data_IF_790042091494
#
_entry.id   IF_790042091494
#
_cell.length_a   1.000
_cell.length_b   1.000
_cell.length_c   1.000
_cell.angle_alpha   90.00
_cell.angle_beta   90.00
_cell.angle_gamma   90.00
#
_symmetry.space_group_name_H-M   'P 1'
#
loop_
_entity.id
_entity.type
_entity.pdbx_description
1 polymer ?
#
# COMPACT_ATOMS: atom_id res chain seq x y z
N UNK A 1 30.65 -13.26 -4.99
CA UNK A 1 29.88 -12.25 -4.57
C UNK A 1 30.36 -10.73 -4.55
N UNK A 2 29.53 -9.86 -5.34
CA UNK A 2 30.49 -8.71 -5.39
C UNK A 2 29.75 -7.57 -3.57
N UNK A 3 30.63 -6.36 -3.37
CA UNK A 3 30.09 -5.80 -2.32
C UNK A 3 28.89 -5.32 -3.00
N UNK A 4 27.87 -5.00 -2.38
CA UNK A 4 26.68 -4.12 -2.16
C UNK A 4 26.14 -3.55 -1.06
N UNK A 5 25.68 -2.25 -0.79
CA UNK A 5 25.55 -0.88 0.27
C UNK A 5 23.96 -2.06 1.20
N UNK A 6 24.02 -1.93 2.21
CA UNK A 6 23.00 -2.18 3.42
C UNK A 6 21.87 -1.94 2.72
N UNK A 7 21.49 -0.33 2.31
CA UNK A 7 20.62 0.15 2.34
C UNK A 7 19.83 -0.13 1.13
N UNK A 8 20.41 -1.14 0.18
CA UNK A 8 19.85 -1.56 -0.81
C UNK A 8 19.17 -2.97 -0.69
N UNK A 9 19.33 -4.06 0.45
CA UNK A 9 19.25 -4.95 0.91
C UNK A 9 18.20 -4.68 1.82
N UNK A 10 17.42 -3.86 2.37
CA UNK A 10 16.38 -3.09 3.46
C UNK A 10 15.45 -3.06 2.44
N UNK A 11 14.32 -4.72 3.02
CA UNK A 11 12.70 -5.19 2.53
C UNK A 11 12.95 -6.03 1.41
N UNK A 12 14.08 -6.84 1.59
CA UNK A 12 14.15 -7.94 0.55
C UNK A 12 13.52 -9.34 0.89
N UNK A 13 13.20 -9.73 0.44
CA UNK A 13 12.07 -10.90 1.32
C UNK A 13 13.51 -12.31 1.31
N UNK A 14 13.30 -12.27 2.56
CA UNK A 14 13.86 -13.80 2.82
C UNK A 14 13.13 -14.81 3.27
N UNK A 15 13.55 -16.08 2.70
CA UNK A 15 12.73 -17.64 2.57
C UNK A 15 13.88 -18.57 2.94
N UNK A 16 13.42 -19.64 3.94
CA UNK A 16 14.06 -20.57 4.42
C UNK A 16 14.22 -21.88 2.60
N UNK A 17 15.01 -23.10 3.12
CA UNK A 17 15.07 -24.24 2.08
C UNK A 17 13.94 -24.91 1.73
N UNK A 18 13.19 -24.84 3.10
CA UNK A 18 11.75 -25.22 2.70
C UNK A 18 10.43 -24.48 2.16
N UNK A 19 10.77 -23.09 1.62
CA UNK A 19 10.02 -22.43 1.14
C UNK A 19 8.87 -21.41 2.21
N UNK A 20 9.20 -21.42 3.36
CA UNK A 20 8.93 -20.31 4.17
C UNK A 20 9.37 -19.28 4.29
N UNK A 21 8.50 -18.16 4.21
CA UNK A 21 8.58 -16.72 4.13
C UNK A 21 9.15 -16.59 5.71
N UNK A 22 10.84 -16.03 5.74
CA UNK A 22 11.41 -15.84 7.02
C UNK A 22 10.84 -14.04 7.61
N UNK A 23 10.41 -13.62 6.36
CA UNK A 23 10.47 -11.75 6.80
C UNK A 23 11.08 -11.05 5.42
N UNK A 24 11.17 -9.95 5.78
CA UNK A 24 11.65 -9.03 4.90
C UNK A 24 12.69 -8.24 5.86
N UNK A 25 14.43 -8.39 5.37
CA UNK A 25 15.21 -7.36 5.58
C UNK A 25 15.06 -5.87 6.56
N UNK A 26 14.68 -6.10 7.56
CA UNK A 26 14.85 -4.57 8.21
C UNK A 26 16.51 -3.71 8.30
N UNK A 27 17.30 -3.93 8.89
CA UNK A 27 18.64 -3.68 9.31
C UNK A 27 19.51 -4.80 9.41
N UNK A 28 20.92 -4.29 9.25
CA UNK A 28 21.56 -5.50 10.10
C UNK A 28 22.46 -5.15 11.13
N UNK A 29 22.65 -5.79 11.88
CA UNK A 29 23.84 -5.62 13.14
C UNK A 29 25.01 -6.38 13.09
N UNK A 30 26.57 -5.39 13.24
CA UNK A 30 27.28 -5.70 12.84
C UNK A 30 28.02 -6.20 14.26
N UNK A 31 28.46 -7.74 14.14
CA UNK A 31 29.38 -7.72 15.56
C UNK A 31 30.66 -7.99 15.37
N UNK A 32 31.58 -8.08 16.48
CA UNK A 32 33.11 -8.86 15.38
C UNK A 32 33.33 -9.86 15.01
N UNK A 33 32.57 -11.02 14.96
CA UNK A 33 32.27 -12.54 14.88
C UNK A 33 31.15 -12.65 13.60
N UNK A 34 30.63 -11.92 13.42
CA UNK A 34 29.29 -12.04 12.53
C UNK A 34 28.07 -10.90 12.03
N UNK A 35 27.60 -11.08 11.40
CA UNK A 35 27.22 -9.98 10.83
C UNK A 35 25.01 -10.82 11.11
N UNK A 36 24.67 -10.06 11.92
CA UNK A 36 23.07 -10.89 11.95
C UNK A 36 22.24 -9.82 11.11
N UNK A 37 21.43 -10.30 10.72
CA UNK A 37 20.34 -9.68 9.77
C UNK A 37 18.73 -9.66 10.31
N UNK A 38 18.13 -8.45 10.81
CA UNK A 38 17.07 -8.38 11.35
C UNK A 38 15.87 -8.23 10.79
N UNK A 39 15.22 -9.19 10.88
CA UNK A 39 14.22 -8.92 9.62
C UNK A 39 12.44 -8.48 10.42
N UNK A 40 11.38 -8.21 9.17
CA UNK A 40 10.21 -7.85 9.56
C UNK A 40 8.85 -8.52 9.12
N UNK A 41 8.15 -8.80 9.37
CA UNK A 41 6.76 -9.14 8.71
C UNK A 41 5.58 -8.53 8.60
N UNK A 42 4.95 -8.10 7.37
CA UNK A 42 3.82 -7.56 7.51
C UNK A 42 2.78 -8.15 7.98
N UNK A 43 1.99 -8.11 8.87
CA UNK A 43 1.02 -8.69 9.42
C UNK A 43 -0.15 -7.71 9.14
N UNK A 44 -1.15 -8.38 8.32
CA UNK A 44 -2.66 -8.09 8.55
C UNK A 44 -3.17 -7.56 9.50
N UNK A 45 -4.11 -6.45 9.96
CA UNK A 45 -4.44 -6.45 10.67
C UNK A 45 -5.99 -6.03 10.13
N UNK A 46 -7.23 -6.46 10.38
CA UNK A 46 -8.45 -6.03 10.06
C UNK A 46 -8.51 -4.79 11.35
N UNK A 47 -8.28 -3.76 10.91
CA UNK A 47 -9.07 -2.46 11.56
C UNK A 47 -10.03 -1.98 11.40
N UNK A 48 -11.27 -2.18 11.93
CA UNK A 48 -12.48 -1.17 11.87
C UNK A 48 -12.54 0.25 12.07
N UNK A 49 -12.33 0.55 10.98
CA UNK A 49 -12.36 2.43 10.75
C UNK A 49 -13.62 2.45 10.55
N UNK A 50 -14.23 3.92 10.69
CA UNK A 50 -15.18 4.33 10.18
C UNK A 50 -15.44 4.64 9.33
N UNK A 51 -16.90 4.35 8.85
CA UNK A 51 -17.50 3.74 7.28
C UNK A 51 -17.65 5.82 7.41
N UNK A 52 -17.10 6.68 6.96
CA UNK A 52 -17.06 8.06 6.98
C UNK A 52 -18.54 8.50 5.78
N UNK A 53 -18.84 7.65 4.94
CA UNK A 53 -19.55 7.89 3.39
C UNK A 53 -20.61 7.24 4.19
N UNK A 54 -20.86 6.42 4.32
CA UNK A 54 -22.37 5.55 5.24
C UNK A 54 -22.36 6.52 6.29
N UNK A 55 -21.51 7.28 6.93
CA UNK A 55 -22.20 7.58 8.29
C UNK A 55 -22.54 9.10 8.04
N UNK A 56 -22.13 10.12 6.71
CA UNK A 56 -22.81 10.93 6.11
C UNK A 56 -23.90 10.53 5.53
N UNK A 57 -23.99 9.48 4.82
CA UNK A 57 -25.68 8.96 4.50
C UNK A 57 -26.90 8.67 5.57
N UNK A 58 -26.21 8.05 6.84
CA UNK A 58 -26.65 8.12 7.66
C UNK A 58 -27.49 9.28 8.20
N UNK A 59 -26.59 10.16 8.70
CA UNK A 59 -26.82 11.99 9.18
C UNK A 59 -27.50 12.44 7.73
N UNK A 60 -27.43 12.14 6.68
CA UNK A 60 -28.52 12.79 5.92
C UNK A 60 -29.96 12.06 5.76
N UNK A 61 -29.97 10.79 6.17
CA UNK A 61 -31.37 10.16 6.15
C UNK A 61 -32.27 10.65 7.16
N UNK A 62 -31.14 10.79 8.47
CA UNK A 62 -31.80 10.68 10.09
C UNK A 62 -32.30 11.93 9.93
N UNK A 63 -31.08 13.29 9.00
CA UNK A 63 -32.16 14.64 9.39
C UNK A 63 -32.95 15.39 8.40
N UNK A 64 -32.73 14.47 7.20
CA UNK A 64 -33.57 14.93 6.01
C UNK A 64 -34.38 13.95 5.14
N UNK A 65 -34.16 12.97 5.43
CA UNK A 65 -34.59 12.12 5.00
C UNK A 65 -34.86 11.45 3.44
N UNK A 66 -33.60 11.92 2.97
CA UNK A 66 -32.50 11.75 1.37
C UNK A 66 -30.91 11.88 1.39
N UNK A 67 -30.86 11.19 0.81
CA UNK A 67 -29.27 11.20 0.60
C UNK A 67 -29.33 12.00 -0.67
N UNK A 68 -28.77 13.14 -0.89
CA UNK A 68 -28.35 13.88 -1.98
C UNK A 68 -26.89 14.95 -2.26
N UNK A 69 -26.26 15.71 -2.83
CA UNK A 69 -25.26 16.48 -3.04
C UNK A 69 -26.23 17.58 -2.12
N UNK A 70 -27.00 18.01 -2.28
CA UNK A 70 -27.88 19.56 -1.88
C UNK A 70 -27.92 18.95 -0.15
N UNK A 71 -28.26 17.69 0.29
CA UNK A 71 -28.57 17.49 1.68
C UNK A 71 -26.93 17.26 2.25
N UNK A 72 -26.18 17.15 1.49
CA UNK A 72 -24.61 17.40 1.94
C UNK A 72 -24.27 18.06 2.71
N UNK A 73 -24.47 19.44 1.85
CA UNK A 73 -24.38 21.13 2.23
C UNK A 73 -24.96 21.41 3.13
N UNK A 74 -26.49 20.61 3.62
CA UNK A 74 -27.31 21.00 4.59
C UNK A 74 -26.77 20.79 5.82
N UNK A 75 -26.23 19.41 5.59
CA UNK A 75 -25.57 18.41 6.82
C UNK A 75 -24.36 19.46 7.49
N UNK A 76 -23.23 19.92 6.72
CA UNK A 76 -22.52 20.14 7.13
C UNK A 76 -22.68 21.86 7.56
N UNK A 77 -23.52 22.34 7.21
CA UNK A 77 -24.02 23.68 7.78
C UNK A 77 -24.70 23.84 8.73
N UNK A 78 -25.66 22.56 9.31
CA UNK A 78 -26.17 22.33 10.66
C UNK A 78 -24.77 21.60 11.65
N UNK A 79 -23.50 20.82 10.94
CA UNK A 79 -22.84 20.36 11.89
C UNK A 79 -22.05 21.58 12.45
N UNK A 80 -21.85 22.28 11.56
CA UNK A 80 -20.95 24.12 12.12
C UNK A 80 -21.74 24.59 12.77
N UNK A 81 -23.22 25.12 12.70
CA UNK A 81 -24.12 25.28 13.93
C UNK A 81 -23.97 25.33 15.26
N UNK A 82 -24.33 23.81 15.04
CA UNK A 82 -24.73 22.92 16.21
C UNK A 82 -22.78 22.68 17.26
N UNK A 83 -21.79 22.30 16.52
CA UNK A 83 -20.61 22.16 17.10
C UNK A 83 -19.62 23.56 16.76
N UNK A 84 -20.52 24.51 17.17
CA UNK A 84 -20.13 26.25 16.93
C UNK A 84 -18.30 25.87 16.06
N UNK A 85 -18.56 25.00 14.76
CA UNK A 85 -17.34 25.49 13.88
C UNK A 85 -17.16 26.75 13.08
N UNK A 86 -15.80 27.10 13.16
CA UNK A 86 -15.98 28.08 12.11
C UNK A 86 -15.92 27.94 10.73
N UNK A 87 -16.62 28.74 9.81
CA UNK A 87 -17.53 28.30 8.52
C UNK A 87 -16.38 27.91 7.37
N UNK A 88 -14.69 28.52 7.78
CA UNK A 88 -13.58 27.72 6.86
C UNK A 88 -12.75 26.84 7.39
N UNK A 89 -13.30 26.40 8.62
CA UNK A 89 -12.90 24.91 8.66
C UNK A 89 -13.24 23.81 8.22
N UNK A 90 -12.50 22.76 7.18
CA UNK A 90 -12.80 21.02 6.77
C UNK A 90 -13.42 20.92 8.01
N UNK A 91 -15.01 19.97 7.67
CA UNK A 91 -15.46 19.30 8.38
C UNK A 91 -14.56 17.92 8.67
N UNK A 92 -13.86 17.27 9.50
CA UNK A 92 -13.21 15.76 9.83
C UNK A 92 -14.39 14.45 10.00
N UNK A 93 -13.64 13.53 10.06
CA UNK A 93 -14.22 12.25 10.69
C UNK A 93 -14.65 12.26 11.99
N UNK A 94 -14.04 12.66 12.85
CA UNK A 94 -14.17 13.12 14.35
C UNK A 94 -15.27 14.07 14.67
N UNK A 95 -15.75 15.16 13.88
CA UNK A 95 -16.59 15.72 14.45
C UNK A 95 -18.07 15.40 13.46
N UNK A 96 -17.93 14.51 11.92
CA UNK A 96 -19.38 13.73 12.00
C UNK A 96 -19.82 12.41 13.05
N UNK A 97 -18.28 11.74 14.04
CA UNK A 97 -18.85 10.86 14.73
C UNK A 97 -19.41 11.71 15.80
N UNK A 98 -18.81 12.90 16.37
CA UNK A 98 -19.08 13.97 17.42
C UNK A 98 -20.71 14.27 17.26
N UNK A 99 -20.70 14.50 16.09
CA UNK A 99 -22.26 14.98 15.59
C UNK A 99 -23.17 13.83 15.84
N UNK A 100 -23.03 12.60 14.97
CA UNK A 100 -23.62 11.38 14.97
C UNK A 100 -23.73 10.62 16.59
N UNK A 101 -22.61 10.90 17.53
CA UNK A 101 -23.04 10.80 18.73
C UNK A 101 -24.21 11.47 19.50
N UNK A 102 -23.96 12.57 19.12
CA UNK A 102 -25.50 13.44 20.04
C UNK A 102 -26.79 13.42 19.32
N UNK A 103 -26.62 13.19 18.45
CA UNK A 103 -28.36 12.48 17.96
C UNK A 103 -28.25 11.17 18.03
N UNK A 104 -27.62 10.32 19.14
CA UNK A 104 -27.49 8.71 19.17
C UNK A 104 -27.94 8.08 18.14
N UNK A 105 -26.95 8.25 17.07
CA UNK A 105 -27.14 7.55 16.20
C UNK A 105 -26.09 6.23 16.33
N UNK A 106 -25.80 5.33 15.76
CA UNK A 106 -25.19 4.21 15.38
C UNK A 106 -23.99 4.54 14.07
N UNK A 107 -22.60 4.38 14.83
CA UNK A 107 -21.58 4.80 13.94
C UNK A 107 -21.21 3.74 12.66
N UNK A 108 -21.24 3.78 11.86
CA UNK A 108 -21.02 2.45 10.84
C UNK A 108 -20.02 2.83 10.73
N UNK A 109 -19.08 1.14 10.88
CA UNK A 109 -17.71 0.70 11.16
C UNK A 109 -17.48 0.29 9.24
N UNK A 110 -16.04 -0.08 9.09
CA UNK A 110 -15.77 -0.54 7.48
C UNK A 110 -14.84 -1.22 8.06
N UNK A 111 -14.31 -2.82 7.57
CA UNK A 111 -12.84 -3.42 8.09
C UNK A 111 -12.21 -2.93 6.93
N UNK A 112 -10.96 -2.78 7.17
CA UNK A 112 -9.58 -1.83 6.69
C UNK A 112 -8.80 -3.04 7.09
N UNK A 113 -8.41 -3.45 5.87
CA UNK A 113 -6.81 -4.42 6.01
C UNK A 113 -5.57 -3.49 6.15
N UNK A 114 -5.10 -3.39 7.76
CA UNK A 114 -3.88 -2.45 7.57
C UNK A 114 -2.67 -2.81 7.55
N UNK A 115 -1.58 -3.28 6.92
CA UNK A 115 -0.45 -3.74 6.99
C UNK A 115 0.63 -3.40 8.42
N UNK A 116 0.31 -4.15 9.52
CA UNK A 116 1.54 -3.81 10.49
C UNK A 116 2.86 -4.55 10.44
N UNK A 117 3.60 -3.50 10.51
CA UNK A 117 5.16 -4.34 10.40
C UNK A 117 5.62 -4.39 11.85
N UNK A 118 5.79 -6.10 12.02
CA UNK A 118 6.21 -6.75 13.12
C UNK A 118 7.32 -7.23 13.10
N UNK A 119 8.24 -6.83 14.01
CA UNK A 119 9.70 -7.44 14.13
C UNK A 119 9.40 -8.72 14.72
N UNK A 120 10.75 -9.21 13.57
CA UNK A 120 11.14 -10.97 13.58
C UNK A 120 11.98 -11.01 14.63
N UNK A 121 11.59 -11.85 16.13
CA UNK A 121 12.70 -11.54 17.34
C UNK A 121 13.83 -11.79 17.22
N UNK A 122 13.89 -12.80 16.36
CA UNK A 122 15.51 -13.76 16.30
C UNK A 122 16.17 -13.12 15.03
N UNK A 123 16.96 -12.69 14.94
CA UNK A 123 18.65 -12.17 14.22
C UNK A 123 18.33 -13.39 12.87
N UNK A 124 18.65 -13.17 11.44
CA UNK A 124 19.30 -14.36 10.54
C UNK A 124 20.55 -13.94 10.50
N UNK A 125 21.70 -15.39 10.11
CA UNK A 125 23.30 -15.44 10.68
C UNK A 125 23.06 -15.13 9.02
N UNK A 126 23.86 -13.86 8.24
CA UNK A 126 24.21 -13.52 7.34
C UNK A 126 24.83 -15.10 6.63
N UNK A 127 25.96 -15.81 7.57
CA UNK A 127 26.67 -17.28 6.95
C UNK A 127 25.03 -18.18 6.53
N UNK A 128 23.71 -18.06 6.80
CA UNK A 128 23.15 -18.74 6.62
C UNK A 128 22.61 -18.74 5.23
N UNK A 129 22.91 -17.55 4.77
CA UNK A 129 22.41 -17.20 3.12
C UNK A 129 23.36 -18.13 2.19
N UNK A 130 22.42 -18.64 1.32
CA UNK A 130 22.88 -19.55 0.10
C UNK A 130 22.51 -18.78 -1.20
N UNK A 131 21.38 -18.03 -1.59
CA UNK A 131 22.01 -17.35 -2.91
C UNK A 131 20.72 -16.04 -3.02
N UNK A 132 21.24 -14.90 -3.03
CA UNK A 132 20.52 -13.70 -3.13
C UNK A 132 20.67 -13.67 -4.86
N UNK A 133 19.58 -12.42 -5.41
CA UNK A 133 19.31 -11.83 -6.06
C UNK A 133 18.30 -11.14 -6.33
N UNK A 134 18.06 -10.52 -8.04
CA UNK A 134 17.31 -9.70 -7.79
C UNK A 134 16.36 -10.11 -9.17
N UNK A 135 15.04 -9.93 -8.88
CA UNK A 135 14.12 -9.61 -10.71
C UNK A 135 13.44 -7.87 -10.47
N UNK A 136 12.94 -7.95 -11.96
CA UNK A 136 12.18 -7.01 -11.66
C UNK A 136 10.60 -6.77 -10.39
N UNK A 137 10.57 -8.02 -10.00
CA UNK A 137 9.51 -8.22 -9.19
C UNK A 137 10.09 -7.90 -7.81
N UNK A 138 10.92 -7.89 -7.39
CA UNK A 138 12.42 -7.22 -6.34
C UNK A 138 13.01 -8.48 -6.16
N UNK A 139 13.98 -8.31 -4.92
CA UNK A 139 14.75 -8.88 -4.60
C UNK A 139 14.20 -9.98 -3.07
N UNK A 140 15.19 -11.24 -3.77
CA UNK A 140 15.45 -12.47 -2.61
C UNK A 140 16.56 -13.51 -2.44
N UNK A 141 16.36 -13.78 -0.89
CA UNK A 141 17.28 -14.36 0.04
C UNK A 141 16.86 -15.70 -0.37
N UNK A 142 17.05 -16.59 -0.63
CA UNK A 142 17.22 -17.91 -0.41
C UNK A 142 18.26 -18.44 0.76
N UNK A 143 17.52 -18.99 2.05
CA UNK A 143 18.86 -19.70 2.96
C UNK A 143 18.97 -20.98 3.16
N UNK A 144 20.08 -21.77 3.13
CA UNK A 144 20.71 -22.83 3.03
C UNK A 144 19.76 -23.76 4.27
N UNK A 145 19.42 -22.89 5.82
CA UNK A 145 18.84 -23.86 6.35
C UNK A 145 16.80 -23.51 6.62
N UNK A 146 15.97 -24.39 7.29
CA UNK A 146 14.77 -24.28 7.09
C UNK A 146 14.72 -23.83 8.66
N UNK A 147 15.12 -22.27 8.50
CA UNK A 147 15.30 -21.60 9.90
C UNK A 147 13.74 -21.09 10.29
N UNK A 148 12.83 -20.53 9.20
CA UNK A 148 11.72 -20.17 9.68
C UNK A 148 10.63 -21.60 10.14
N UNK A 149 10.76 -22.55 9.32
CA UNK A 149 10.68 -23.97 9.36
C UNK A 149 10.54 -24.90 11.09
N UNK A 150 12.23 -24.41 11.68
CA UNK A 150 12.50 -25.22 12.64
C UNK A 150 11.39 -24.01 13.52
N UNK A 151 11.97 -22.56 13.33
CA UNK A 151 10.66 -21.77 14.33
C UNK A 151 9.66 -21.80 14.62
N UNK A 152 9.06 -22.44 13.46
CA UNK A 152 7.08 -22.42 13.75
C UNK A 152 6.91 -23.97 14.27
N UNK A 153 8.21 -24.94 14.51
CA UNK A 153 8.26 -26.21 14.63
C UNK A 153 7.22 -27.45 13.20
N UNK A 154 7.46 -26.56 12.39
CA UNK A 154 6.56 -27.99 11.16
C UNK A 154 7.79 -28.64 11.07
N UNK A 155 7.34 -29.77 10.29
CA UNK A 155 7.82 -31.12 9.85
C UNK A 155 8.64 -30.32 8.96
N UNK A 156 9.88 -31.10 8.33
CA UNK A 156 10.88 -30.56 7.83
C UNK A 156 11.43 -32.10 7.07
N UNK A 157 10.79 -31.44 5.83
CA UNK A 157 10.31 -33.11 4.60
C UNK A 157 11.65 -33.11 3.88
N UNK A 158 11.88 -34.62 3.70
CA UNK A 158 13.04 -34.69 3.28
C UNK A 158 12.46 -35.11 1.33
N UNK A 159 13.19 -33.90 0.94
CA UNK A 159 12.71 -33.94 -0.87
C UNK A 159 11.26 -33.28 -1.35
N UNK A 160 11.15 -33.06 -2.22
CA UNK A 160 10.08 -32.22 -2.70
C UNK A 160 8.81 -33.08 -2.38
N UNK A 161 7.65 -31.96 -1.50
CA UNK A 161 6.03 -32.89 -1.59
C UNK A 161 5.59 -32.84 -2.72
N UNK A 162 4.44 -33.81 -2.55
CA UNK A 162 3.45 -33.66 -3.63
C UNK A 162 2.49 -32.99 -3.35
N UNK A 163 2.27 -31.59 -4.15
CA UNK A 163 1.34 -30.98 -3.86
C UNK A 163 -0.14 -31.07 -5.04
N UNK A 164 -1.07 -30.55 -4.86
CA UNK A 164 -1.96 -30.54 -5.26
C UNK A 164 -2.18 -29.09 -5.99
N UNK A 165 -3.30 -28.66 -7.50
CA UNK A 165 -2.77 -27.39 -7.73
C UNK A 165 -3.48 -26.50 -7.07
N UNK A 166 -4.59 -26.48 -6.28
CA UNK A 166 -5.12 -25.64 -5.37
C UNK A 166 -4.23 -25.84 -4.08
N UNK A 167 -3.28 -26.46 -3.64
CA UNK A 167 -2.42 -26.19 -2.93
C UNK A 167 -1.14 -25.21 -2.95
N UNK A 168 -0.96 -24.95 -4.59
CA UNK A 168 0.57 -24.01 -4.83
C UNK A 168 -0.59 -22.74 -5.62
N UNK A 169 -1.56 -22.45 -5.66
CA UNK A 169 -2.10 -21.71 -6.53
C UNK A 169 -2.03 -20.50 -5.64
N UNK A 170 -1.33 -19.57 -6.43
CA UNK A 170 -0.95 -18.34 -6.15
C UNK A 170 0.19 -18.36 -5.14
N UNK A 171 0.75 -19.13 -4.84
CA UNK A 171 2.18 -18.91 -4.18
C UNK A 171 3.30 -18.69 -5.36
N UNK A 172 4.21 -17.61 -4.30
CA UNK A 172 5.30 -16.98 -4.72
C UNK A 172 6.07 -18.27 -5.36
N UNK A 173 6.97 -17.95 -6.47
CA UNK A 173 7.18 -18.95 -7.15
C UNK A 173 9.16 -17.54 -7.32
N UNK A 174 9.87 -18.38 -7.09
CA UNK A 174 11.43 -18.04 -7.03
C UNK A 174 12.12 -19.48 -8.08
N UNK A 175 13.19 -18.95 -8.60
CA UNK A 175 13.55 -20.13 -9.32
C UNK A 175 15.30 -20.17 -8.30
N UNK A 176 16.26 -21.53 -8.73
CA UNK A 176 16.66 -21.41 -8.07
C UNK A 176 18.36 -20.72 -7.58
N UNK A 177 17.73 -19.63 -8.38
CA UNK A 177 19.26 -18.89 -8.39
C UNK A 177 18.17 -17.53 -7.13
N UNK A 178 17.13 -17.68 -6.84
CA UNK A 178 16.77 -16.29 -5.65
C UNK A 178 15.91 -15.53 -6.53
N UNK A 179 15.80 -15.40 -7.82
CA UNK A 179 14.51 -14.92 -8.48
C UNK A 179 13.59 -14.90 -8.66
N UNK A 180 12.60 -14.04 -8.50
CA UNK A 180 10.88 -14.09 -8.15
C UNK A 180 10.89 -14.04 -9.33
N UNK A 181 9.79 -15.07 -10.47
CA UNK A 181 9.06 -15.59 -11.14
C UNK A 181 8.03 -14.70 -11.26
N UNK A 182 6.86 -15.31 -10.37
CA UNK A 182 5.90 -14.56 -10.43
C UNK A 182 4.68 -15.78 -9.18
N UNK A 183 3.70 -15.92 -9.71
CA UNK A 183 2.80 -16.88 -8.91
C UNK A 183 2.95 -17.95 -9.71
N UNK A 184 2.10 -19.32 -9.13
CA UNK A 184 2.51 -20.74 -9.06
C UNK A 184 0.40 -20.54 -9.69
N UNK A 185 -0.01 -20.75 -10.99
CA UNK A 185 -1.31 -20.74 -11.03
C UNK A 185 -1.87 -22.34 -11.16
N UNK A 186 -1.29 -23.50 -11.43
CA UNK A 186 -1.79 -25.12 -12.18
C UNK A 186 -0.51 -25.81 -11.99
N UNK A 187 -0.69 -27.02 -11.34
CA UNK A 187 0.38 -28.03 -12.15
C UNK A 187 0.01 -28.59 -13.47
N UNK A 188 1.14 -29.57 -14.24
CA UNK A 188 0.88 -29.46 -16.16
C UNK A 188 1.06 -30.79 -15.72
N UNK A 189 0.09 -32.03 -15.96
CA UNK A 189 0.58 -33.25 -15.46
C UNK A 189 1.59 -33.97 -17.16
N UNK A 190 2.77 -34.22 -16.71
CA UNK A 190 3.17 -34.63 -17.86
C UNK A 190 5.06 -35.24 -17.40
N UNK A 191 5.88 -36.17 -17.65
CA UNK A 191 6.83 -36.61 -17.50
C UNK A 191 8.09 -35.52 -17.63
N UNK A 192 8.49 -34.90 -17.13
CA UNK A 192 8.38 -34.48 -15.74
C UNK A 192 6.71 -33.49 -15.61
N UNK A 193 6.80 -33.47 -14.35
CA UNK A 193 5.68 -32.50 -14.04
C UNK A 193 6.07 -31.35 -14.20
N UNK A 194 4.90 -30.22 -14.66
CA UNK A 194 5.34 -28.63 -14.69
C UNK A 194 4.26 -27.98 -14.22
N UNK A 195 5.29 -26.75 -13.65
CA UNK A 195 4.81 -25.89 -13.30
C UNK A 195 4.16 -24.64 -13.87
N UNK A 196 2.74 -23.95 -14.10
CA UNK A 196 2.43 -23.26 -14.74
C UNK A 196 2.48 -21.78 -13.92
N UNK A 197 3.71 -20.69 -13.69
CA UNK A 197 3.50 -20.00 -13.43
C UNK A 197 2.58 -18.62 -14.65
N UNK A 198 2.29 -17.53 -13.65
CA UNK A 198 1.76 -16.41 -14.37
C UNK A 198 3.18 -15.22 -14.01
N UNK A 199 3.82 -14.72 -15.35
CA UNK A 199 4.76 -14.29 -15.02
C UNK A 199 4.57 -13.21 -14.99
N UNK A 200 4.96 -12.33 -13.97
CA UNK A 200 4.75 -10.83 -13.80
C UNK A 200 5.63 -9.91 -13.36
N UNK A 201 5.60 -8.74 -14.31
CA UNK A 201 6.62 -7.72 -14.52
C UNK A 201 6.31 -6.61 -13.84
N UNK A 202 6.66 -5.77 -13.18
CA UNK A 202 6.45 -4.55 -13.11
C UNK A 202 6.66 -3.57 -14.09
N UNK A 203 5.88 -2.77 -14.88
CA UNK A 203 6.02 -1.29 -16.18
C UNK A 203 5.87 -0.59 -14.87
N UNK A 204 7.04 0.16 -15.16
CA UNK A 204 7.90 1.82 -14.45
C UNK A 204 6.02 2.63 -15.46
N UNK A 205 5.52 2.78 -14.96
CA UNK A 205 4.65 4.10 -16.01
C UNK A 205 5.01 5.93 -15.03
N UNK A 206 5.27 6.65 -15.52
CA UNK A 206 5.34 7.80 -15.24
C UNK A 206 3.22 8.08 -15.22
N UNK A 207 3.03 8.51 -13.90
CA UNK A 207 1.44 9.03 -13.52
C UNK A 207 1.87 10.49 -12.72
N UNK A 208 1.09 11.07 -13.43
CA UNK A 208 0.85 12.87 -12.69
C UNK A 208 0.98 12.31 -10.96
N UNK A 209 1.86 13.01 -10.97
CA UNK A 209 2.35 13.29 -9.21
C UNK A 209 1.10 15.03 -8.49
N UNK A 210 0.09 14.42 -8.67
CA UNK A 210 -1.16 15.48 -8.33
C UNK A 210 -0.61 16.19 -6.95
N UNK A 211 -0.05 15.77 -5.99
CA UNK A 211 0.18 16.10 -4.37
C UNK A 211 1.74 16.83 -4.52
N UNK A 212 2.40 16.31 -5.38
CA UNK A 212 3.32 17.47 -5.20
C UNK A 212 3.18 18.30 -5.88
N UNK A 213 2.26 18.21 -7.63
CA UNK A 213 1.85 19.58 -8.00
C UNK A 213 1.28 20.35 -7.27
N UNK A 214 0.04 19.84 -6.40
CA UNK A 214 -0.46 21.20 -5.79
C UNK A 214 0.94 21.27 -4.45
N UNK A 215 1.37 20.93 -4.11
CA UNK A 215 2.66 21.38 -2.75
C UNK A 215 3.22 22.29 -3.74
N UNK A 216 4.02 21.87 -4.87
CA UNK A 216 4.42 22.98 -5.84
C UNK A 216 3.39 24.84 -6.36
N UNK A 217 2.36 24.51 -6.54
CA UNK A 217 1.10 25.40 -6.58
C UNK A 217 0.68 26.20 -5.27
N UNK A 218 1.47 25.26 -4.17
CA UNK A 218 0.55 26.37 -3.00
C UNK A 218 1.90 26.71 -2.13
N UNK A 219 3.55 26.49 -2.82
CA UNK A 219 4.39 26.88 -2.58
C UNK A 219 4.13 28.46 -3.40
N UNK A 220 4.30 28.37 -4.40
CA UNK A 220 3.82 29.85 -5.31
C UNK A 220 2.89 30.59 -5.07
N UNK A 221 1.71 29.86 -4.36
CA UNK A 221 -0.04 30.87 -3.86
C UNK A 221 0.32 30.76 -2.20
N UNK A 222 0.36 32.37 -1.99
CA UNK A 222 0.53 32.92 -0.21
C UNK A 222 -0.77 31.83 0.39
N UNK A 223 -1.85 31.17 -0.42
CA UNK A 223 -3.28 30.99 -0.09
C UNK A 223 -3.59 29.71 -1.05
N UNK A 224 -4.19 28.84 -0.36
CA UNK A 224 -5.31 27.61 -1.36
C UNK A 224 -5.76 28.55 -1.84
N UNK A 225 -6.65 29.05 -1.39
CA UNK A 225 -7.88 30.03 -1.95
C UNK A 225 -7.35 30.88 -2.99
N UNK A 226 -6.01 31.56 -2.75
CA UNK A 226 -5.49 32.29 -4.46
C UNK A 226 -5.89 31.51 -5.68
N UNK A 227 -5.48 29.66 -5.48
CA UNK A 227 -4.90 29.00 -6.37
C UNK A 227 -6.15 28.90 -7.18
N UNK A 228 -6.89 28.61 -6.23
CA UNK A 228 -8.48 28.29 -6.98
C UNK A 228 -9.18 29.08 -7.97
N UNK A 229 -9.07 30.23 -7.25
CA UNK A 229 -9.83 31.50 -7.84
C UNK A 229 -8.86 31.36 -9.07
N UNK A 230 -7.37 31.89 -9.64
CA UNK A 230 -6.96 32.18 -10.79
C UNK A 230 -7.28 30.92 -11.48
N UNK A 231 -7.16 29.94 -10.99
CA UNK A 231 -7.56 28.32 -12.16
C UNK A 231 -8.90 28.86 -12.37
N UNK A 232 -9.74 29.21 -12.00
CA UNK A 232 -11.18 29.66 -11.89
C UNK A 232 -11.44 30.67 -12.80
N UNK A 233 -10.73 31.66 -12.53
CA UNK A 233 -10.44 32.91 -13.42
C UNK A 233 -10.01 32.86 -14.82
N UNK A 234 -9.17 31.62 -14.93
CA UNK A 234 -8.71 31.37 -16.09
C UNK A 234 -9.42 30.76 -16.99
N UNK A 235 -9.84 29.77 -16.34
CA UNK A 235 -11.32 28.52 -17.35
C UNK A 235 -12.06 28.68 -17.63
N UNK A 236 -12.33 29.77 -16.92
CA UNK A 236 -13.97 30.66 -17.08
C UNK A 236 -15.10 29.49 -16.26
N UNK A 237 -14.90 29.23 -15.48
CA UNK A 237 -15.61 28.73 -14.27
C UNK A 237 -15.88 28.81 -12.89
N UNK A 238 -16.32 28.79 -11.89
CA UNK A 238 -16.57 28.95 -10.78
C UNK A 238 -15.75 28.59 -9.49
N UNK A 239 -15.02 29.31 -8.89
CA UNK A 239 -13.94 28.32 -7.85
C UNK A 239 -14.25 27.21 -6.79
N UNK A 240 -15.62 27.05 -7.52
CA UNK A 240 -16.42 25.67 -6.30
C UNK A 240 -16.64 24.49 -7.25
N UNK A 241 -16.12 24.70 -8.47
CA UNK A 241 -15.97 23.47 -9.65
C UNK A 241 -14.60 23.42 -9.93
N UNK A 242 -13.84 24.24 -9.49
CA UNK A 242 -12.61 23.27 -9.62
C UNK A 242 -12.36 21.86 -9.51
N UNK A 243 -12.00 21.00 -10.59
CA UNK A 243 -11.76 19.57 -10.29
C UNK A 243 -10.19 19.38 -10.36
N UNK A 244 -9.70 18.05 -10.56
CA UNK A 244 -8.41 17.72 -10.57
C UNK A 244 -8.33 17.99 -11.74
N UNK A 245 -8.66 17.90 -12.49
CA UNK A 245 -8.71 17.57 -14.36
C UNK A 245 -8.70 19.04 -14.54
N UNK A 246 -9.27 20.10 -13.78
CA UNK A 246 -9.34 21.35 -14.37
C UNK A 246 -7.78 22.04 -13.53
N UNK A 247 -7.17 21.75 -12.53
CA UNK A 247 -5.81 22.05 -12.15
C UNK A 247 -5.14 21.60 -13.57
N UNK A 248 -5.03 20.12 -13.70
CA UNK A 248 -4.40 19.98 -14.81
C UNK A 248 -4.11 20.63 -15.80
N UNK A 249 -4.77 20.54 -16.75
CA UNK A 249 -5.13 21.53 -17.52
C UNK A 249 -5.01 22.98 -17.25
N UNK A 250 -5.23 23.42 -16.55
CA UNK A 250 -4.80 24.85 -16.43
C UNK A 250 -2.87 25.07 -16.30
N UNK A 251 -2.03 24.04 -15.45
CA UNK A 251 -1.25 24.09 -15.48
C UNK A 251 -0.16 23.74 -16.49
N UNK A 252 -0.60 22.58 -17.48
CA UNK A 252 -0.59 22.42 -19.13
C UNK A 252 -0.82 23.98 -19.44
N UNK A 253 -1.87 24.94 -19.68
CA UNK A 253 -1.87 25.71 -20.38
C UNK A 253 -0.95 27.12 -19.69
N UNK A 254 -0.90 27.11 -18.48
CA UNK A 254 0.02 27.96 -17.81
C UNK A 254 1.86 27.82 -18.22
N UNK A 255 2.45 26.88 -18.66
CA UNK A 255 3.23 26.56 -18.74
C UNK A 255 4.04 26.09 -17.68
N UNK A 256 3.37 25.76 -16.78
CA UNK A 256 4.17 25.14 -15.61
C UNK A 256 4.45 23.27 -15.51
N UNK A 257 5.09 23.22 -15.14
CA UNK A 257 5.93 21.87 -15.16
C UNK A 257 4.94 20.81 -14.27
N UNK A 258 4.52 19.92 -14.66
CA UNK A 258 3.80 18.94 -14.34
C UNK A 258 4.46 17.95 -13.60
N UNK A 259 4.79 18.05 -12.17
CA UNK A 259 5.47 16.37 -11.56
C UNK A 259 5.00 15.54 -11.53
N UNK A 260 5.57 14.22 -12.15
CA UNK A 260 5.61 13.12 -12.72
C UNK A 260 6.47 12.17 -11.69
N UNK A 261 5.30 11.09 -11.20
CA UNK A 261 5.97 10.03 -10.08
C UNK A 261 5.85 8.72 -10.93
N UNK A 262 7.10 8.01 -10.57
CA UNK A 262 6.74 6.83 -11.06
C UNK A 262 6.17 5.83 -10.32
N UNK A 263 5.46 5.30 -11.07
CA UNK A 263 4.47 4.25 -10.26
C UNK A 263 4.57 3.08 -11.13
N UNK A 264 4.96 1.77 -10.43
CA UNK A 264 5.19 0.55 -10.65
C UNK A 264 3.83 -0.27 -10.72
N UNK A 265 3.56 -0.78 -11.76
CA UNK A 265 2.49 -1.31 -12.23
C UNK A 265 2.57 -2.58 -12.55
N UNK A 266 1.87 -3.71 -11.29
CA UNK A 266 1.98 -5.09 -11.78
C UNK A 266 1.60 -5.39 -13.54
N UNK A 267 2.13 -5.91 -13.81
CA UNK A 267 1.48 -6.43 -15.28
C UNK A 267 1.97 -8.24 -15.52
N UNK A 268 0.42 -8.67 -15.80
CA UNK A 268 0.78 -10.32 -15.61
C UNK A 268 0.52 -10.59 -17.02
N UNK A 269 1.34 -11.20 -17.61
CA UNK A 269 1.30 -11.86 -19.02
C UNK A 269 0.52 -13.58 -18.87
#
# INVERSE_FOLDING_TARGET
MGYIEEEKFVGTLVVDSEGYICGRVASFEITPDRVLMRLYKEVGEEKEVVDVEKLKEALMMFLFNKVSPKHEKKLYKKLRKELKLPSEMPITEEELVSFARMLGLDIPTKKVHSASRVNVDEPVDMELIEQVNESPLGKAVILKEPWEAKRRGVPIVEGVPYKSTEEIKGKLVLDSTARIIGHAQKILIGRPLGLRVALETYREEEEVDFEALMEMLFANFKNPKALFKQVAKDLGIKPDQVTRDHILSWAEMAGIEIPKKKVRKLVTK
#
